data_IF_439427749986
#
_entry.id   IF_439427749986
#
_cell.length_a   1.000
_cell.length_b   1.000
_cell.length_c   1.000
_cell.angle_alpha   90.00
_cell.angle_beta   90.00
_cell.angle_gamma   90.00
#
_symmetry.space_group_name_H-M   'P 1'
#
loop_
_entity.id
_entity.type
_entity.pdbx_description
1 polymer ?
#
# COMPACT_ATOMS: atom_id res chain seq x y z
N UNK A 1 -16.01 -57.08 25.19
CA UNK A 1 -14.63 -56.70 24.90
C UNK A 1 -14.39 -56.05 23.88
N UNK A 2 -14.36 -54.08 24.12
CA UNK A 2 -14.38 -53.41 22.86
C UNK A 2 -12.92 -52.59 23.06
N UNK A 3 -11.98 -53.08 21.62
CA UNK A 3 -10.84 -52.53 22.10
C UNK A 3 -10.49 -51.03 21.27
N UNK A 4 -10.98 -49.92 22.10
CA UNK A 4 -10.59 -48.33 21.14
C UNK A 4 -9.25 -48.13 20.45
N UNK A 5 -9.31 -48.27 19.83
CA UNK A 5 -8.19 -48.22 18.43
C UNK A 5 -7.86 -46.41 18.68
N UNK A 6 -6.19 -45.91 19.33
CA UNK A 6 -6.30 -44.35 18.73
C UNK A 6 -5.46 -44.13 18.08
N UNK A 7 -6.61 -43.34 17.46
CA UNK A 7 -5.94 -42.19 16.11
C UNK A 7 -4.53 -41.70 16.95
N UNK A 8 -3.42 -41.77 16.45
CA UNK A 8 -2.37 -41.23 16.71
C UNK A 8 -2.96 -39.80 15.80
N UNK A 9 -2.29 -38.53 16.94
CA UNK A 9 -2.79 -37.46 16.38
C UNK A 9 -1.13 -37.08 16.01
N UNK A 10 -1.64 -36.56 14.48
CA UNK A 10 -0.39 -36.45 13.76
C UNK A 10 0.72 -35.13 14.10
N UNK A 11 2.03 -35.21 14.74
CA UNK A 11 2.75 -34.70 15.00
C UNK A 11 2.78 -33.66 14.05
N UNK A 12 2.70 -32.36 14.06
CA UNK A 12 2.63 -31.46 13.15
C UNK A 12 4.55 -31.68 12.77
N UNK A 13 5.06 -31.66 11.68
CA UNK A 13 6.38 -31.52 11.52
C UNK A 13 7.26 -30.61 12.01
N UNK A 14 8.33 -30.95 13.37
CA UNK A 14 8.28 -29.71 14.09
C UNK A 14 9.62 -29.27 12.98
N UNK A 15 9.21 -27.56 12.76
CA UNK A 15 10.21 -26.85 11.83
C UNK A 15 10.64 -26.94 10.89
N UNK A 16 9.93 -26.15 9.98
CA UNK A 16 10.06 -25.90 8.70
C UNK A 16 10.96 -24.34 9.27
N UNK A 17 12.15 -24.43 8.70
CA UNK A 17 13.14 -23.30 8.50
C UNK A 17 12.28 -22.24 8.08
N UNK A 18 12.37 -21.13 9.38
CA UNK A 18 11.72 -19.95 8.93
C UNK A 18 12.99 -18.68 8.00
N UNK A 19 12.68 -18.60 6.95
CA UNK A 19 13.38 -17.05 6.34
C UNK A 19 13.89 -16.44 7.11
N UNK A 20 14.83 -16.23 7.41
CA UNK A 20 15.90 -14.97 7.13
C UNK A 20 15.62 -14.18 7.25
N UNK A 21 14.73 -12.96 7.18
CA UNK A 21 14.91 -11.90 5.86
C UNK A 21 16.52 -10.95 6.17
N UNK A 22 17.19 -10.61 5.14
CA UNK A 22 18.08 -9.40 5.29
C UNK A 22 17.53 -8.21 5.29
N UNK A 23 17.96 -7.49 5.71
CA UNK A 23 17.29 -5.40 5.28
C UNK A 23 17.66 -5.41 3.49
N UNK A 24 18.25 -6.10 2.55
CA UNK A 24 18.77 -5.79 1.69
C UNK A 24 17.43 -6.74 0.69
N UNK A 25 17.26 -7.64 0.84
CA UNK A 25 15.99 -8.82 0.34
C UNK A 25 14.98 -7.75 0.85
N UNK A 26 14.71 -7.56 1.84
CA UNK A 26 13.20 -6.37 1.97
C UNK A 26 12.73 -5.42 1.59
N UNK A 27 14.27 -4.67 0.89
CA UNK A 27 14.68 -3.30 -0.22
C UNK A 27 14.22 -3.90 -1.06
N UNK A 28 14.69 -4.79 -1.39
CA UNK A 28 14.70 -5.01 -3.06
C UNK A 28 12.99 -5.20 -3.08
N UNK A 29 12.52 -5.99 -2.71
CA UNK A 29 11.25 -5.94 -2.54
C UNK A 29 9.97 -5.01 -2.68
N UNK A 30 10.26 -4.04 -1.92
CA UNK A 30 9.32 -2.92 -1.52
C UNK A 30 9.97 -1.73 -3.12
N UNK A 31 11.04 -1.89 -3.18
CA UNK A 31 11.57 -1.19 -4.50
C UNK A 31 10.63 -1.66 -5.78
N UNK A 32 10.98 -3.00 -5.95
CA UNK A 32 10.18 -3.49 -6.64
C UNK A 32 8.97 -3.23 -6.56
N UNK A 33 7.78 -2.96 -5.71
CA UNK A 33 6.93 -2.66 -5.69
C UNK A 33 6.54 -1.56 -6.00
N UNK A 34 7.05 -0.82 -5.48
CA UNK A 34 7.22 0.79 -6.04
C UNK A 34 6.82 1.26 -7.32
N UNK A 35 8.19 0.33 -7.91
CA UNK A 35 8.70 1.01 -9.44
C UNK A 35 7.80 0.13 -9.94
N UNK A 36 6.92 -0.94 -10.09
CA UNK A 36 5.74 -1.78 -10.48
C UNK A 36 4.22 -1.23 -10.24
N UNK A 37 4.27 -0.55 -9.22
CA UNK A 37 2.50 -0.15 -8.91
C UNK A 37 1.70 -0.76 -8.41
N UNK A 38 0.70 -0.49 -8.37
CA UNK A 38 -0.46 -1.02 -7.77
C UNK A 38 -0.74 -2.13 -8.79
N UNK A 39 -0.10 -2.87 -10.12
CA UNK A 39 -0.65 -3.22 -11.40
C UNK A 39 -1.45 -4.70 -11.14
N UNK A 40 -1.48 -5.20 -10.00
CA UNK A 40 -2.20 -6.43 -9.91
C UNK A 40 -2.89 -6.35 -7.97
N UNK A 41 -3.90 -7.19 -7.91
CA UNK A 41 -3.98 -7.25 -6.62
C UNK A 41 -2.98 -8.40 -6.18
N UNK A 42 -2.43 -7.90 -5.35
CA UNK A 42 -1.51 -9.05 -4.59
C UNK A 42 -1.78 -10.32 -3.85
N UNK A 43 -2.83 -10.96 -4.50
CA UNK A 43 -3.38 -12.39 -4.36
C UNK A 43 -2.76 -13.28 -5.41
N UNK A 44 -2.73 -12.46 -6.54
CA UNK A 44 -1.98 -13.29 -7.46
C UNK A 44 -0.49 -13.73 -7.71
N UNK A 45 -0.46 -14.97 -7.60
CA UNK A 45 0.81 -15.82 -7.88
C UNK A 45 1.99 -15.54 -8.69
N UNK A 46 1.23 -15.07 -10.28
CA UNK A 46 2.10 -14.38 -11.21
C UNK A 46 2.72 -12.94 -10.72
N UNK A 47 2.28 -12.02 -10.03
CA UNK A 47 3.32 -11.41 -9.34
C UNK A 47 4.53 -11.53 -8.94
N UNK A 48 3.97 -12.30 -7.76
CA UNK A 48 5.33 -12.68 -6.97
C UNK A 48 6.01 -13.27 -7.36
N UNK A 49 5.78 -14.28 -8.42
CA UNK A 49 6.86 -14.96 -9.42
C UNK A 49 7.62 -13.80 -10.29
N UNK A 50 7.08 -13.21 -10.70
CA UNK A 50 7.82 -11.87 -11.52
C UNK A 50 8.61 -11.23 -10.61
N UNK A 51 7.92 -10.68 -9.15
CA UNK A 51 9.01 -10.16 -8.27
C UNK A 51 10.47 -11.11 -7.85
N UNK A 52 10.26 -11.97 -8.02
CA UNK A 52 11.21 -12.57 -7.38
C UNK A 52 12.31 -13.06 -8.59
N UNK A 53 11.82 -13.14 -9.94
CA UNK A 53 12.65 -13.41 -10.96
C UNK A 53 13.54 -11.89 -11.15
N UNK A 54 12.76 -10.99 -11.31
CA UNK A 54 13.80 -9.53 -11.19
C UNK A 54 14.76 -9.32 -10.14
N UNK A 55 14.70 -9.13 -8.63
CA UNK A 55 14.76 -8.81 -7.39
C UNK A 55 15.98 -10.01 -7.51
N UNK A 56 16.24 -11.23 -7.83
CA UNK A 56 17.12 -12.44 -7.70
C UNK A 56 16.83 -12.85 -5.54
N UNK A 57 15.62 -12.89 -5.04
CA UNK A 57 15.26 -12.82 -3.81
C UNK A 57 15.11 -14.46 -3.81
N UNK A 58 15.96 -15.15 -2.89
CA UNK A 58 15.89 -16.66 -2.79
C UNK A 58 15.17 -16.86 -1.63
N UNK A 59 13.21 -16.78 -2.59
CA UNK A 59 12.57 -16.94 -1.79
C UNK A 59 11.33 -17.52 -2.71
N UNK A 60 10.10 -18.58 -1.93
CA UNK A 60 8.67 -18.77 -2.81
C UNK A 60 7.95 -17.41 -2.86
N UNK A 61 7.34 -17.42 -3.62
CA UNK A 61 6.40 -16.58 -3.99
C UNK A 61 5.48 -16.88 -2.42
N UNK A 62 4.85 -17.94 -1.76
CA UNK A 62 4.45 -17.60 -0.69
C UNK A 62 4.91 -16.88 0.22
N UNK A 63 6.22 -17.16 0.35
CA UNK A 63 6.94 -16.57 1.62
C UNK A 63 7.45 -15.08 0.92
N UNK A 64 7.25 -14.64 0.00
CA UNK A 64 7.17 -12.97 -0.74
C UNK A 64 5.86 -12.64 0.30
N UNK A 65 4.33 -13.48 -0.40
CA UNK A 65 4.16 -12.72 -0.39
C UNK A 65 3.47 -12.48 1.27
N UNK A 66 3.50 -13.32 2.40
CA UNK A 66 3.55 -13.49 3.81
C UNK A 66 4.71 -12.24 4.26
N UNK A 67 5.75 -12.06 3.95
CA UNK A 67 6.29 -11.06 4.01
C UNK A 67 5.69 -9.81 3.86
N UNK A 68 5.28 -9.44 2.70
CA UNK A 68 5.16 -8.60 2.01
C UNK A 68 3.87 -7.83 2.95
N UNK A 69 2.67 -9.10 3.74
CA UNK A 69 1.60 -8.76 4.64
C UNK A 69 2.28 -8.34 5.67
N UNK A 70 2.95 -9.11 6.52
CA UNK A 70 3.64 -8.86 7.72
C UNK A 70 4.11 -7.52 7.91
N UNK A 71 4.91 -6.42 6.42
CA UNK A 71 5.48 -5.56 6.72
C UNK A 71 4.04 -4.47 6.56
N UNK A 72 3.22 -4.82 5.61
CA UNK A 72 1.66 -4.15 5.69
C UNK A 72 1.41 -3.89 7.34
N UNK A 73 1.15 -5.19 8.26
CA UNK A 73 0.70 -4.97 9.26
C UNK A 73 1.81 -4.37 10.27
N UNK A 74 2.74 -4.59 10.16
CA UNK A 74 3.44 -3.50 10.79
C UNK A 74 3.49 -1.72 10.99
N UNK A 75 3.62 -1.62 9.23
CA UNK A 75 3.26 0.01 8.97
C UNK A 75 1.81 0.36 9.58
N UNK A 76 0.63 -0.59 9.33
CA UNK A 76 -0.52 -0.13 9.91
C UNK A 76 -0.46 0.07 11.54
N UNK A 77 0.03 -0.78 12.22
CA UNK A 77 -0.19 -0.47 13.53
C UNK A 77 1.28 0.91 13.81
N UNK A 78 2.19 1.16 13.06
CA UNK A 78 3.12 2.41 13.15
C UNK A 78 2.46 3.35 13.26
N UNK A 79 1.44 3.50 11.66
CA UNK A 79 0.38 4.17 11.73
C UNK A 79 -0.48 4.65 12.86
N UNK A 80 -1.32 4.02 13.13
CA UNK A 80 -1.96 3.96 13.85
C UNK A 80 -1.45 4.61 15.29
N UNK A 81 -0.46 3.95 15.66
CA UNK A 81 0.39 4.38 16.46
C UNK A 81 0.32 6.01 16.59
N UNK A 82 1.23 6.28 15.21
CA UNK A 82 1.52 7.98 15.44
C UNK A 82 0.30 8.86 15.17
N UNK A 83 -1.19 8.05 14.70
CA UNK A 83 -2.00 9.30 14.23
C UNK A 83 -2.72 9.10 15.94
N UNK A 84 -2.47 8.64 16.79
CA UNK A 84 -3.60 8.55 18.02
C UNK A 84 -2.07 8.89 19.32
N UNK A 85 -1.24 7.78 19.63
CA UNK A 85 -0.34 8.47 21.24
C UNK A 85 0.88 9.48 20.42
N UNK A 86 1.48 8.89 18.96
CA UNK A 86 2.22 10.43 18.33
C UNK A 86 1.65 11.41 18.10
N UNK A 87 0.64 11.92 17.66
CA UNK A 87 -0.23 13.07 17.38
C UNK A 87 -0.49 13.79 18.67
N UNK A 88 -1.20 13.39 20.19
CA UNK A 88 -1.13 13.67 21.56
C UNK A 88 0.54 13.93 21.84
N UNK A 89 1.35 13.09 21.58
CA UNK A 89 2.51 13.74 21.75
C UNK A 89 3.00 15.00 21.27
N UNK A 90 2.75 15.22 20.11
CA UNK A 90 3.46 16.33 19.30
C UNK A 90 2.69 17.18 19.67
N UNK A 91 1.43 17.60 20.28
CA UNK A 91 0.60 18.20 20.83
C UNK A 91 1.22 19.08 21.82
N UNK A 92 1.63 18.17 22.73
CA UNK A 92 2.16 18.84 24.40
C UNK A 92 3.04 19.53 24.10
N UNK A 93 3.28 20.68 25.00
CA UNK A 93 3.64 21.71 24.81
C UNK A 93 5.46 21.49 24.90
N UNK A 94 5.98 20.16 25.02
CA UNK A 94 7.15 19.57 25.06
C UNK A 94 7.57 18.30 24.45
N UNK A 95 6.35 18.08 23.33
CA UNK A 95 6.40 17.03 22.57
C UNK A 95 7.61 17.21 21.49
N UNK A 96 8.71 15.91 21.28
CA UNK A 96 9.83 15.54 20.81
C UNK A 96 9.41 14.83 19.46
N UNK A 97 9.28 15.56 18.48
CA UNK A 97 8.84 15.05 16.89
C UNK A 97 9.67 13.97 17.02
N UNK A 98 11.33 13.72 17.60
CA UNK A 98 12.63 12.89 16.62
C UNK A 98 12.10 11.61 17.65
N UNK A 99 11.62 11.70 18.60
CA UNK A 99 11.16 11.00 19.51
C UNK A 99 9.98 9.58 18.92
N UNK A 100 9.45 10.79 18.38
CA UNK A 100 7.67 9.99 17.80
C UNK A 100 8.76 9.35 16.49
N UNK A 101 9.26 9.75 16.11
CA UNK A 101 9.50 9.25 13.98
C UNK A 101 10.70 7.58 14.97
N UNK A 102 11.44 7.88 16.15
CA UNK A 102 12.58 6.67 16.46
C UNK A 102 11.63 5.92 16.45
N UNK A 103 10.31 6.09 17.11
CA UNK A 103 9.58 5.04 17.73
C UNK A 103 8.93 4.20 16.57
N UNK A 104 8.45 5.31 16.00
CA UNK A 104 7.90 4.79 14.50
C UNK A 104 8.78 3.68 13.72
N UNK A 105 10.06 4.38 13.51
CA UNK A 105 10.94 3.05 12.95
C UNK A 105 11.39 2.20 13.21
N UNK A 106 11.58 1.95 14.86
CA UNK A 106 11.85 1.37 15.84
C UNK A 106 10.22 0.00 15.47
N UNK A 107 9.30 0.67 15.31
CA UNK A 107 8.46 -0.74 15.20
C UNK A 107 8.43 -1.11 13.51
N UNK A 108 8.51 -0.02 12.39
CA UNK A 108 8.77 -0.28 11.24
C UNK A 108 9.69 0.26 10.32
N UNK A 109 10.72 -0.14 10.60
CA UNK A 109 12.17 0.26 10.16
C UNK A 109 12.15 0.91 8.64
N UNK A 110 11.25 0.23 7.75
CA UNK A 110 10.74 1.24 6.18
C UNK A 110 9.70 1.76 5.98
N UNK A 111 9.27 2.31 7.32
CA UNK A 111 7.96 3.16 7.33
C UNK A 111 7.95 4.17 6.38
N UNK A 112 8.41 4.95 5.49
CA UNK A 112 8.65 5.63 4.48
C UNK A 112 8.42 4.89 3.39
N UNK A 113 8.79 4.31 2.85
CA UNK A 113 8.82 3.26 1.77
C UNK A 113 7.58 2.21 1.65
N UNK A 114 6.50 1.79 2.64
CA UNK A 114 6.19 1.69 2.76
C UNK A 114 4.66 2.37 2.98
N UNK A 115 5.02 3.63 3.29
CA UNK A 115 3.82 5.23 3.52
C UNK A 115 3.34 4.73 1.98
N UNK A 116 4.60 5.03 1.25
CA UNK A 116 4.52 5.55 -0.59
C UNK A 116 3.69 3.92 -0.97
N UNK A 117 3.67 2.74 -0.76
CA UNK A 117 2.89 1.83 -1.02
C UNK A 117 1.52 1.58 -0.90
N UNK A 118 1.69 2.00 0.49
CA UNK A 118 0.09 1.67 1.08
C UNK A 118 -0.84 2.89 1.55
N UNK A 119 -0.05 4.19 1.77
CA UNK A 119 -0.63 5.29 2.37
C UNK A 119 -2.37 5.20 1.46
N UNK A 120 -1.83 5.41 0.54
CA UNK A 120 -3.25 5.75 -1.06
C UNK A 120 -4.36 4.60 -0.08
N UNK A 121 -3.77 3.49 0.43
CA UNK A 121 -4.85 2.54 0.16
C UNK A 121 -5.94 2.32 2.01
N UNK A 122 -4.71 3.07 2.81
CA UNK A 122 -5.32 3.57 3.73
C UNK A 122 -6.25 4.25 4.38
N UNK A 123 -6.06 5.56 3.09
CA UNK A 123 -6.89 6.97 3.19
C UNK A 123 -7.93 6.42 2.77
N UNK A 124 -7.92 5.53 1.39
CA UNK A 124 -9.34 5.28 0.53
C UNK A 124 -10.30 4.11 1.66
N UNK A 125 -9.36 3.67 2.61
CA UNK A 125 -10.09 2.42 3.68
C UNK A 125 -11.01 3.18 4.39
N UNK A 126 -10.02 3.91 5.34
CA UNK A 126 -11.18 4.99 6.47
C UNK A 126 -12.11 5.67 5.60
N UNK A 127 -11.97 6.10 4.92
CA UNK A 127 -13.16 6.90 4.57
C UNK A 127 -14.38 5.84 3.80
N UNK A 128 -14.48 4.68 4.16
CA UNK A 128 -15.74 4.09 4.35
C UNK A 128 -15.60 3.08 5.49
N UNK A 129 -16.90 3.29 6.01
CA UNK A 129 -16.73 2.86 7.19
C UNK A 129 -16.69 1.50 7.86
N UNK A 130 -15.65 1.67 8.93
CA UNK A 130 -15.18 0.78 10.03
C UNK A 130 -15.49 -0.85 9.62
N UNK A 131 -14.78 -1.02 8.34
CA UNK A 131 -14.76 -2.76 8.53
C UNK A 131 -13.31 -3.07 9.45
N UNK A 132 -14.17 -3.53 10.70
CA UNK A 132 -13.34 -4.00 11.30
C UNK A 132 -12.43 -4.82 10.93
N UNK A 133 -11.32 -4.64 10.86
CA UNK A 133 -9.94 -5.78 10.25
C UNK A 133 -9.94 -6.62 11.00
N UNK A 134 -10.84 -7.79 10.58
CA UNK A 134 -10.81 -8.92 11.57
C UNK A 134 -9.43 -9.48 11.19
N UNK A 135 -8.90 -9.37 12.82
CA UNK A 135 -7.33 -9.48 12.72
C UNK A 135 -7.71 -11.60 12.42
N UNK A 136 -7.20 -11.71 10.96
CA UNK A 136 -7.02 -12.98 10.49
C UNK A 136 -6.27 -13.88 11.16
N UNK A 137 -6.34 -14.33 12.21
CA UNK A 137 -5.98 -15.50 12.86
C UNK A 137 -4.96 -16.49 12.17
N UNK A 138 -3.84 -16.65 12.36
CA UNK A 138 -3.48 -17.81 11.93
C UNK A 138 -3.88 -19.40 11.88
N UNK A 139 -5.09 -19.39 11.78
CA UNK A 139 -5.96 -20.58 12.05
C UNK A 139 -6.47 -21.40 11.01
N UNK A 140 -6.91 -20.82 10.29
CA UNK A 140 -7.90 -21.10 9.32
C UNK A 140 -7.11 -21.51 7.86
N UNK A 141 -6.10 -22.32 7.56
CA UNK A 141 -5.86 -22.76 6.51
C UNK A 141 -5.28 -24.16 6.56
N UNK A 142 -6.46 -24.59 7.00
CA UNK A 142 -5.94 -26.14 6.57
C UNK A 142 -5.84 -26.50 4.80
N UNK A 143 -4.63 -27.16 4.42
CA UNK A 143 -4.65 -27.80 3.32
C UNK A 143 -4.96 -28.74 2.96
N UNK A 144 -5.66 -29.02 2.73
CA UNK A 144 -6.38 -30.41 2.45
C UNK A 144 -5.20 -31.34 1.66
N UNK A 145 -5.11 -32.05 1.69
CA UNK A 145 -4.52 -33.06 0.34
C UNK A 145 -4.62 -33.17 -0.56
N UNK A 146 -4.39 -32.81 -1.97
CA UNK A 146 -4.81 -33.28 -3.37
C UNK A 146 -4.50 -35.08 -3.16
N UNK A 147 -5.96 -35.71 -3.42
CA UNK A 147 -5.75 -36.65 -3.86
C UNK A 147 -5.43 -37.06 -5.30
N UNK A 148 -4.33 -37.67 -5.37
CA UNK A 148 -3.66 -38.50 -6.87
C UNK A 148 -4.65 -39.30 -6.84
N UNK A 149 -4.89 -39.39 -8.18
CA UNK A 149 -5.72 -40.41 -8.83
C UNK A 149 -4.63 -41.24 -9.75
N UNK A 150 -4.35 -42.21 -9.60
CA UNK A 150 -3.30 -43.01 -10.27
C UNK A 150 -4.68 -44.15 -11.30
N UNK A 151 -4.71 -44.15 -12.20
CA UNK A 151 -5.39 -44.35 -13.28
C UNK A 151 -5.12 -46.98 -13.45
N UNK A 152 -6.10 -47.30 -13.18
CA UNK A 152 -5.80 -48.70 -14.34
C UNK A 152 -7.05 -49.37 -14.42
N UNK A 153 -6.93 -50.10 -15.82
CA UNK A 153 -7.84 -50.23 -16.48
C UNK A 153 -8.65 -51.61 -16.17
N UNK A 154 -10.15 -51.77 -16.89
CA UNK A 154 -10.89 -52.96 -17.20
C UNK A 154 -11.91 -52.88 -18.31
N UNK A 155 -11.61 -53.75 -19.41
CA UNK A 155 -12.50 -53.79 -20.34
C UNK A 155 -13.43 -54.86 -20.17
N UNK A 156 -14.68 -54.87 -20.83
CA UNK A 156 -15.61 -55.24 -21.98
C UNK A 156 -16.96 -55.17 -21.58
N UNK A 157 -17.69 -54.56 -23.29
CA UNK A 157 -17.61 -55.32 -24.73
C UNK A 157 -19.38 -55.98 -24.34
N UNK A 158 -20.34 -55.91 -25.01
CA UNK A 158 -21.24 -56.13 -26.47
C UNK A 158 -22.73 -55.13 -25.50
N UNK A 159 -22.95 -54.98 -26.61
CA UNK A 159 -23.78 -55.70 -27.73
C UNK A 159 -25.30 -55.73 -27.04
N UNK A 160 -26.68 -55.24 -27.48
CA UNK A 160 -27.34 -55.35 -28.60
C UNK A 160 -28.77 -54.04 -28.32
N UNK A 161 -29.40 -54.15 -29.69
CA UNK A 161 -30.44 -53.37 -29.96
C UNK A 161 -31.76 -53.65 -29.85
N UNK A 162 -32.66 -52.89 -29.80
CA UNK A 162 -34.03 -53.35 -29.27
C UNK A 162 -34.76 -52.01 -29.70
N UNK A 163 -35.54 -50.88 -30.91
CA UNK A 163 -36.90 -50.35 -31.32
C UNK A 163 -37.56 -50.76 -30.39
N UNK A 164 -38.43 -49.98 -29.74
CA UNK A 164 -40.37 -49.98 -29.75
C UNK A 164 -40.62 -48.92 -28.58
N UNK A 165 -41.74 -48.21 -29.61
CA UNK A 165 -42.78 -47.25 -29.60
C UNK A 165 -43.75 -47.42 -28.48
N UNK A 166 -44.22 -46.99 -27.13
CA UNK A 166 -45.38 -46.66 -26.96
C UNK A 166 -45.44 -45.37 -26.45
N UNK A 167 -46.96 -44.38 -26.39
CA UNK A 167 -47.70 -43.94 -25.05
C UNK A 167 -47.68 -43.91 -23.93
N UNK A 168 -47.61 -42.96 -23.11
CA UNK A 168 -48.66 -42.49 -21.97
C UNK A 168 -48.79 -41.04 -21.69
N UNK A 169 -49.85 -40.86 -22.35
CA UNK A 169 -50.45 -39.40 -22.32
C UNK A 169 -50.95 -39.06 -20.93
N UNK A 170 -50.78 -38.56 -19.63
CA UNK A 170 -51.69 -37.58 -18.91
C UNK A 170 -51.08 -36.55 -18.83
N UNK A 171 -52.37 -35.83 -18.90
CA UNK A 171 -52.20 -34.20 -18.96
C UNK A 171 -53.26 -33.73 -17.79
N UNK A 172 -53.01 -33.08 -16.53
CA UNK A 172 -53.79 -31.97 -16.27
C UNK A 172 -53.00 -30.44 -15.79
N UNK A 173 -53.99 -29.49 -16.20
CA UNK A 173 -53.25 -28.44 -15.71
C UNK A 173 -53.67 -27.79 -14.41
N UNK A 174 -53.30 -26.63 -13.97
CA UNK A 174 -53.83 -25.51 -12.97
C UNK A 174 -52.82 -24.57 -13.00
N UNK A 175 -53.79 -23.16 -13.64
CA UNK A 175 -53.43 -21.83 -12.71
C UNK A 175 -52.44 -20.72 -12.68
N UNK A 176 -52.17 -20.30 -13.86
CA UNK A 176 -51.96 -18.69 -13.66
C UNK A 176 -51.57 -17.91 -12.19
N UNK A 177 -50.55 -17.03 -12.19
CA UNK A 177 -50.52 -16.43 -11.39
C UNK A 177 -49.26 -15.37 -12.09
N UNK A 178 -49.64 -14.43 -13.21
CA UNK A 178 -48.52 -13.00 -13.60
C UNK A 178 -49.44 -11.75 -12.24
N UNK A 179 -48.33 -11.72 -11.81
CA UNK A 179 -48.44 -10.88 -10.62
C UNK A 179 -47.11 -10.16 -11.85
N UNK A 180 -47.89 -8.64 -12.15
CA UNK A 180 -47.10 -7.84 -12.81
C UNK A 180 -46.09 -7.18 -12.09
N UNK A 181 -44.77 -7.27 -12.92
CA UNK A 181 -43.21 -6.82 -12.20
C UNK A 181 -43.33 -5.26 -13.47
N UNK A 182 -43.75 -4.05 -13.06
CA UNK A 182 -43.64 -3.23 -14.14
C UNK A 182 -43.55 -1.96 -13.45
N UNK A 183 -42.94 -1.67 -12.16
CA UNK A 183 -43.17 -0.09 -11.49
C UNK A 183 -42.03 -0.06 -10.42
N UNK A 184 -40.22 -0.40 -11.09
CA UNK A 184 -39.30 0.26 -10.40
C UNK A 184 -38.40 0.34 -11.01
N UNK A 185 -38.08 0.72 -12.52
CA UNK A 185 -36.87 1.13 -13.24
C UNK A 185 -36.60 2.51 -13.57
N UNK A 186 -37.69 3.57 -12.81
CA UNK A 186 -37.75 4.78 -12.14
C UNK A 186 -36.66 5.45 -11.62
N UNK A 187 -36.75 4.52 -10.34
CA UNK A 187 -35.90 5.33 -9.34
C UNK A 187 -34.48 4.72 -8.80
N UNK A 188 -33.95 3.83 -9.95
CA UNK A 188 -32.60 3.45 -9.71
C UNK A 188 -31.51 4.52 -10.54
N UNK A 189 -32.95 4.85 -11.56
CA UNK A 189 -31.71 5.63 -12.33
C UNK A 189 -31.52 7.13 -11.50
N UNK A 190 -32.09 7.98 -10.94
CA UNK A 190 -32.23 9.39 -9.83
C UNK A 190 -31.35 8.75 -8.92
N UNK A 191 -30.63 7.54 -8.34
CA UNK A 191 -30.05 7.20 -7.49
C UNK A 191 -28.68 6.76 -7.67
N UNK A 192 -28.55 6.63 -8.86
CA UNK A 192 -27.02 6.45 -9.87
C UNK A 192 -26.57 8.15 -10.19
N UNK A 193 -27.81 8.94 -10.43
CA UNK A 193 -26.67 10.77 -10.66
C UNK A 193 -26.46 10.99 -9.32
N UNK A 194 -27.30 11.22 -8.45
CA UNK A 194 -26.91 11.95 -6.97
C UNK A 194 -25.52 11.41 -6.33
N UNK A 195 -25.70 9.97 -6.72
CA UNK A 195 -24.30 9.55 -6.52
C UNK A 195 -22.51 9.96 -7.26
N UNK A 196 -23.48 10.35 -8.59
CA UNK A 196 -22.12 10.43 -9.49
C UNK A 196 -21.97 12.09 -9.51
N UNK A 197 -23.12 12.77 -9.21
CA UNK A 197 -22.87 14.27 -8.42
C UNK A 197 -21.84 14.37 -7.12
N UNK A 198 -22.40 13.30 -5.84
CA UNK A 198 -21.58 13.70 -4.94
C UNK A 198 -19.99 13.32 -4.78
N UNK A 199 -19.75 12.37 -5.74
CA UNK A 199 -18.19 11.77 -6.40
C UNK A 199 -17.46 12.88 -7.02
N UNK A 200 -18.56 13.40 -7.67
CA UNK A 200 -17.80 14.82 -8.70
C UNK A 200 -17.32 15.80 -8.09
N UNK A 201 -18.65 16.20 -7.14
CA UNK A 201 -18.48 17.16 -6.09
C UNK A 201 -16.95 16.92 -4.96
N UNK A 202 -16.71 15.95 -4.54
CA UNK A 202 -16.05 15.65 -4.08
C UNK A 202 -14.29 15.70 -4.54
N UNK A 203 -14.63 15.29 -5.47
CA UNK A 203 -13.55 15.32 -6.86
C UNK A 203 -12.93 16.62 -7.16
N UNK A 204 -13.46 18.03 -7.34
CA UNK A 204 -13.55 19.22 -7.55
C UNK A 204 -13.38 19.62 -5.68
N UNK A 205 -13.43 19.41 -4.70
CA UNK A 205 -13.12 20.01 -4.17
C UNK A 205 -11.40 19.30 -3.29
N UNK A 206 -11.11 18.15 -3.65
CA UNK A 206 -9.87 17.62 -3.56
C UNK A 206 -8.46 18.32 -4.46
N UNK A 207 -9.52 18.64 -5.61
CA UNK A 207 -8.49 19.52 -6.43
C UNK A 207 -8.76 20.96 -6.12
N UNK A 208 -9.18 21.51 -6.20
CA UNK A 208 -9.47 22.93 -5.10
C UNK A 208 -8.22 23.21 -3.98
N UNK A 209 -8.67 21.93 -2.87
CA UNK A 209 -7.60 21.94 -1.92
C UNK A 209 -6.30 21.40 -2.47
N UNK A 210 -5.85 20.78 -3.23
CA UNK A 210 -4.38 21.07 -4.36
C UNK A 210 -4.05 21.65 -4.89
N UNK A 211 -4.88 22.76 -5.94
CA UNK A 211 -4.14 23.74 -6.22
C UNK A 211 -4.34 25.10 -4.96
N UNK A 212 -4.79 24.56 -4.15
CA UNK A 212 -4.33 25.83 -2.45
C UNK A 212 -3.02 25.93 -1.74
N UNK A 213 -2.57 24.14 -1.97
CA UNK A 213 -1.44 23.99 -1.70
C UNK A 213 -0.02 24.35 -2.67
N UNK A 214 -0.62 24.19 -3.65
CA UNK A 214 0.71 24.88 -4.93
C UNK A 214 0.57 26.15 -4.72
N UNK A 215 -0.79 27.17 -4.57
CA UNK A 215 -0.51 28.22 -4.81
C UNK A 215 0.46 28.68 -3.30
N UNK A 216 0.28 27.92 -2.06
CA UNK A 216 0.84 28.39 -0.60
C UNK A 216 2.52 27.50 -0.87
N UNK A 217 2.80 26.87 -1.75
CA UNK A 217 3.89 26.35 -1.78
C UNK A 217 4.64 27.14 -2.89
N UNK A 218 3.79 27.90 -3.83
CA UNK A 218 4.70 28.74 -4.66
C UNK A 218 5.17 30.05 -4.27
N UNK A 219 4.06 30.57 -2.55
CA UNK A 219 4.63 31.81 -2.41
C UNK A 219 5.65 31.78 -1.31
N UNK A 220 5.73 30.66 -0.75
CA UNK A 220 6.77 30.25 0.07
C UNK A 220 7.97 29.95 -0.86
N UNK A 221 8.22 29.46 -1.57
CA UNK A 221 9.37 29.39 -2.81
C UNK A 221 10.07 30.77 -2.77
N UNK A 222 9.00 31.68 -3.60
CA UNK A 222 9.20 33.04 -3.51
C UNK A 222 9.71 33.76 -2.31
N UNK A 223 9.49 33.82 -1.83
CA UNK A 223 9.69 34.26 -0.34
C UNK A 223 11.20 33.93 0.12
N UNK A 224 11.22 32.69 0.10
CA UNK A 224 12.85 31.97 0.13
C UNK A 224 13.86 32.45 -0.50
N UNK A 225 13.10 32.38 -2.09
CA UNK A 225 14.14 33.10 -3.19
C UNK A 225 14.52 34.31 -2.95
N UNK A 226 13.85 35.41 -2.84
CA UNK A 226 13.66 36.68 -2.18
C UNK A 226 14.35 37.42 -0.69
N UNK A 227 14.24 35.86 0.15
CA UNK A 227 15.57 36.36 1.14
C UNK A 227 17.08 35.52 0.56
N UNK A 228 16.89 34.92 -0.05
CA UNK A 228 17.98 34.45 -0.40
C UNK A 228 18.96 35.73 -1.41
N UNK A 229 18.50 36.10 -2.54
CA UNK A 229 18.92 37.42 -3.39
C UNK A 229 18.98 38.55 -2.29
N UNK A 230 18.40 39.07 -1.21
CA UNK A 230 18.54 40.06 -0.41
C UNK A 230 19.62 39.72 0.71
N UNK A 231 19.92 38.36 0.87
CA UNK A 231 21.48 37.96 1.55
C UNK A 231 22.63 37.88 0.86
N UNK A 232 22.89 37.83 -0.28
CA UNK A 232 23.86 37.75 -1.38
C UNK A 232 23.93 39.25 -2.22
N UNK A 233 22.80 40.10 -1.92
CA UNK A 233 22.91 41.62 -2.11
C UNK A 233 23.66 42.19 -0.70
N UNK A 234 23.24 41.85 0.28
CA UNK A 234 23.99 42.18 1.74
C UNK A 234 25.65 41.82 1.39
N UNK A 235 26.05 40.53 1.11
CA UNK A 235 27.19 40.04 0.75
C UNK A 235 28.19 40.34 0.22
N UNK A 236 27.26 41.10 -1.12
CA UNK A 236 27.95 41.74 -2.21
C UNK A 236 28.46 42.97 -1.71
N UNK A 237 27.26 43.56 -1.33
CA UNK A 237 27.94 45.29 -0.62
C UNK A 237 28.79 45.18 0.66
N UNK A 238 28.64 44.13 1.35
CA UNK A 238 29.89 44.00 2.59
C UNK A 238 31.58 43.84 1.49
N UNK A 239 31.17 43.15 0.45
CA UNK A 239 32.40 42.99 -0.25
C UNK A 239 33.14 43.62 -0.67
N UNK A 240 32.10 44.76 -1.52
CA UNK A 240 33.16 45.77 -2.04
C UNK A 240 33.57 47.15 -1.02
N UNK A 241 32.70 47.52 -0.12
CA UNK A 241 33.09 48.49 1.32
C UNK A 241 34.71 47.97 1.64
N UNK A 242 34.88 46.76 1.74
CA UNK A 242 35.89 45.62 1.97
C UNK A 242 36.98 46.05 1.14
N UNK A 243 36.58 45.97 0.15
CA UNK A 243 37.92 45.95 -1.06
C UNK A 243 38.11 47.57 -1.26
N UNK A 244 37.18 48.48 -1.09
CA UNK A 244 37.44 49.97 -1.13
C UNK A 244 38.15 50.13 -0.52
N UNK A 245 38.09 50.01 0.96
CA UNK A 245 38.37 50.17 2.29
C UNK A 245 40.23 49.69 1.73
N UNK A 246 40.65 48.32 1.75
CA UNK A 246 41.39 47.95 1.49
C UNK A 246 42.75 48.40 -0.03
N UNK A 247 41.74 48.95 -1.11
CA UNK A 247 42.42 49.70 -1.76
C UNK A 247 42.70 51.35 -1.62
N UNK A 248 41.90 52.16 -0.41
CA UNK A 248 42.52 52.70 0.28
C UNK A 248 43.72 52.73 1.05
N UNK A 249 44.07 52.03 1.69
CA UNK A 249 44.90 51.77 2.44
C UNK A 249 46.38 51.71 1.90
N UNK A 250 45.83 50.76 0.65
CA UNK A 250 47.11 50.52 -0.53
C UNK A 250 47.99 51.82 -1.04
N UNK A 251 46.84 52.47 -1.44
CA UNK A 251 47.35 53.78 -2.00
C UNK A 251 48.19 54.97 -1.38
N UNK A 252 47.80 55.05 0.24
CA UNK A 252 48.20 55.79 1.40
C UNK A 252 49.91 54.77 1.40
N UNK A 253 49.85 54.15 1.38
CA UNK A 253 50.93 53.45 1.83
C UNK A 253 51.82 53.36 1.03
N UNK A 254 51.71 53.72 -0.70
CA UNK A 254 52.31 53.73 -1.79
C UNK A 254 52.58 54.94 -2.04
N UNK A 255 51.62 56.03 -1.07
CA UNK A 255 51.86 57.65 -1.58
C UNK A 255 53.43 57.63 -0.30
N UNK A 256 52.57 57.50 1.26
CA UNK A 256 53.82 57.37 2.06
C UNK A 256 55.83 56.72 1.58
N UNK A 257 55.69 55.35 1.00
CA UNK A 257 56.78 55.37 0.63
C UNK A 257 57.61 56.03 0.10
N UNK A 258 56.92 56.93 -1.50
CA UNK A 258 57.24 57.87 -2.25
C UNK A 258 57.61 59.26 -1.60
N UNK A 259 57.01 59.59 -0.65
CA UNK A 259 57.64 61.26 0.14
C UNK A 259 58.72 60.79 0.95
N UNK A 260 59.49 59.56 1.89
CA UNK A 260 60.15 59.12 2.21
C UNK A 260 61.57 58.63 1.60
N UNK A 261 61.52 58.70 0.27
CA UNK A 261 62.33 58.42 -0.76
C UNK A 261 63.14 59.78 -1.38
#
# INVERSE_FOLDING_TARGET
MSRFSAKSRNAFPKGRPQKKWTTEETIKILEYIISNGNLEKPTAKSYYEKLIRQTGVDANWSLCKWKVRNLKTGYIKALEWQNTVGADMIRSENGDVNYVLDKVLRMSPHFKRLREIFGDIVVKNSQVENYEIKELTMSDFEIQPTHVSTPQPQTSLSTVTTTGVLENSNSQPFINGQKDASHDEGQQIYNNRDEQLTIEARRLLLEERRVKLDEQKMQMDYEIEMQKLKQEYELKKLQMEKDERIQKYELELKYKIKVEQ
#
